data_IF_816625827706
#
_entry.id   IF_816625827706
#
_cell.length_a   1.000
_cell.length_b   1.000
_cell.length_c   1.000
_cell.angle_alpha   90.00
_cell.angle_beta   90.00
_cell.angle_gamma   90.00
#
_symmetry.space_group_name_H-M   'P 1'
#
loop_
_entity.id
_entity.type
_entity.pdbx_description
1 polymer ?
#
# COMPACT_ATOMS: atom_id res chain seq x y z
N UNK A 1 -36.54 -36.23 -4.01
CA UNK A 1 -35.83 -35.90 -4.61
C UNK A 1 -35.91 -34.66 -5.25
N UNK A 2 -36.52 -34.07 -6.08
CA UNK A 2 -36.77 -33.03 -6.80
C UNK A 2 -36.67 -31.70 -5.80
N UNK A 3 -37.58 -31.80 -4.73
CA UNK A 3 -37.61 -30.60 -3.54
C UNK A 3 -36.43 -30.39 -3.10
N UNK A 4 -35.59 -31.29 -2.70
CA UNK A 4 -34.22 -31.11 -2.12
C UNK A 4 -33.17 -30.87 -3.20
N UNK A 5 -33.31 -31.33 -3.97
CA UNK A 5 -32.16 -30.63 -4.99
C UNK A 5 -32.23 -29.08 -5.42
N UNK A 6 -34.01 -28.86 -5.75
CA UNK A 6 -34.14 -27.35 -5.20
C UNK A 6 -33.47 -26.60 -4.23
N UNK A 7 -34.02 -27.15 -3.00
CA UNK A 7 -33.79 -26.53 -2.11
C UNK A 7 -31.94 -26.32 -1.70
N UNK A 8 -30.85 -27.61 -2.24
CA UNK A 8 -29.91 -27.69 -2.39
C UNK A 8 -28.89 -26.57 -3.37
N UNK A 9 -29.75 -26.14 -4.61
CA UNK A 9 -29.16 -25.17 -5.44
C UNK A 9 -29.67 -24.09 -4.87
N UNK A 10 -30.81 -23.21 -4.40
CA UNK A 10 -31.01 -22.30 -3.67
C UNK A 10 -29.92 -21.85 -2.51
N UNK A 11 -29.69 -22.95 -1.70
CA UNK A 11 -28.53 -22.48 -0.59
C UNK A 11 -27.33 -22.36 -1.34
N UNK A 12 -26.72 -23.55 -1.98
CA UNK A 12 -25.77 -23.15 -2.82
C UNK A 12 -25.36 -21.52 -3.77
N UNK A 13 -26.69 -21.45 -4.32
CA UNK A 13 -26.89 -20.35 -4.80
C UNK A 13 -26.73 -18.93 -4.22
N UNK A 14 -27.35 -19.08 -3.16
CA UNK A 14 -27.10 -17.99 -1.41
C UNK A 14 -25.80 -18.07 -0.92
N UNK A 15 -25.26 -18.96 -1.28
CA UNK A 15 -23.44 -19.05 -0.68
C UNK A 15 -23.35 -18.65 -1.63
N UNK A 16 -22.99 -19.04 -2.85
CA UNK A 16 -22.06 -18.11 -4.24
C UNK A 16 -22.49 -16.45 -4.28
N UNK A 17 -23.76 -16.00 -3.97
CA UNK A 17 -23.86 -14.70 -3.54
C UNK A 17 -22.95 -14.34 -2.36
N UNK A 18 -22.71 -14.65 -1.16
CA UNK A 18 -22.24 -14.48 -0.04
C UNK A 18 -20.79 -14.71 0.17
N UNK A 19 -20.10 -15.24 -1.50
CA UNK A 19 -18.97 -15.22 -1.94
C UNK A 19 -18.43 -13.50 -1.63
N UNK A 20 -17.09 -12.60 -1.10
CA UNK A 20 -17.06 -11.82 -1.35
C UNK A 20 -16.48 -11.81 -2.65
N UNK A 21 -17.03 -11.22 -3.40
CA UNK A 21 -16.93 -10.87 -5.31
C UNK A 21 -15.82 -10.01 -4.57
N UNK A 22 -14.69 -9.38 -5.42
CA UNK A 22 -13.83 -9.16 -5.95
C UNK A 22 -14.22 -7.58 -5.32
N UNK A 23 -14.17 -7.11 -3.76
CA UNK A 23 -14.61 -5.88 -3.43
C UNK A 23 -14.09 -4.64 -4.00
N UNK A 24 -15.11 -4.10 -5.52
CA UNK A 24 -14.52 -2.85 -5.20
C UNK A 24 -14.96 -1.89 -4.69
N UNK A 25 -13.90 -1.14 -4.11
CA UNK A 25 -14.27 -0.03 -3.27
C UNK A 25 -15.23 0.63 -3.34
N UNK A 26 -16.32 0.59 -2.53
CA UNK A 26 -17.90 1.63 -2.80
C UNK A 26 -17.42 3.11 -1.75
N UNK A 27 -17.33 4.31 -3.20
CA UNK A 27 -17.51 5.44 -3.14
C UNK A 27 -17.13 6.22 -1.60
N UNK A 28 -17.56 5.62 -0.92
CA UNK A 28 -18.02 6.40 0.84
C UNK A 28 -16.17 5.75 1.85
N UNK A 29 -15.70 4.63 1.24
CA UNK A 29 -14.61 3.83 1.67
C UNK A 29 -13.49 4.52 0.80
N UNK A 30 -13.86 4.81 -0.42
CA UNK A 30 -12.56 5.80 -1.59
C UNK A 30 -12.29 7.07 -0.57
N UNK A 31 -13.21 7.79 -0.58
CA UNK A 31 -13.34 8.85 0.43
C UNK A 31 -12.38 8.66 1.98
N UNK A 32 -13.09 8.02 2.96
CA UNK A 32 -11.99 7.19 3.64
C UNK A 32 -10.48 7.17 3.56
N UNK A 33 -10.57 6.16 2.56
CA UNK A 33 -9.10 5.88 2.25
C UNK A 33 -8.24 7.26 1.83
N UNK A 34 -8.56 8.29 0.98
CA UNK A 34 -7.95 9.46 0.54
C UNK A 34 -7.78 10.36 1.57
N UNK A 35 -8.59 10.62 2.60
CA UNK A 35 -8.46 10.89 3.77
C UNK A 35 -7.51 10.63 4.81
N UNK A 36 -7.17 9.25 4.78
CA UNK A 36 -6.25 8.64 5.56
C UNK A 36 -5.27 8.41 4.90
N UNK A 37 -4.43 8.67 3.53
CA UNK A 37 -3.21 8.95 2.99
C UNK A 37 -2.92 10.26 2.99
N UNK A 38 -3.91 11.34 3.20
CA UNK A 38 -3.28 12.78 2.83
C UNK A 38 -2.88 13.06 4.16
N UNK A 39 -3.39 12.20 5.57
CA UNK A 39 -3.56 12.44 7.05
C UNK A 39 -1.54 11.83 7.19
N UNK A 40 -2.07 10.51 6.25
CA UNK A 40 -0.23 9.92 6.01
C UNK A 40 0.70 10.89 5.42
N UNK A 41 0.30 11.53 4.84
CA UNK A 41 1.42 12.62 4.00
C UNK A 41 1.50 13.52 5.21
N UNK A 42 0.94 13.81 5.54
CA UNK A 42 0.78 15.69 6.34
C UNK A 42 2.01 15.05 7.92
N UNK A 43 1.54 13.76 7.88
CA UNK A 43 1.90 13.50 9.59
C UNK A 43 4.04 12.97 8.94
N UNK A 44 3.89 12.74 8.01
CA UNK A 44 5.59 12.30 7.16
C UNK A 44 6.09 13.56 7.04
N UNK A 45 5.55 14.91 6.52
CA UNK A 45 5.91 16.46 6.99
C UNK A 45 6.06 16.44 8.13
N UNK A 46 5.31 16.44 9.01
CA UNK A 46 5.76 16.91 10.36
C UNK A 46 7.08 16.04 11.30
N UNK A 47 6.79 14.57 10.70
CA UNK A 47 7.95 13.97 11.46
C UNK A 47 9.24 14.49 10.56
N UNK A 48 9.58 14.63 9.57
CA UNK A 48 10.81 15.71 8.90
C UNK A 48 11.00 16.98 9.74
N UNK A 49 10.31 17.55 9.82
CA UNK A 49 9.93 18.75 10.42
C UNK A 49 10.47 18.69 11.94
N UNK A 50 10.09 17.62 12.63
CA UNK A 50 10.70 17.58 13.98
C UNK A 50 12.11 16.57 13.85
N UNK A 51 12.43 16.12 13.07
CA UNK A 51 13.83 15.68 12.45
C UNK A 51 14.94 16.71 12.04
N UNK A 52 14.43 17.48 11.37
CA UNK A 52 15.17 18.84 11.41
C UNK A 52 15.38 19.45 12.52
N UNK A 53 14.59 19.95 13.39
CA UNK A 53 14.13 20.34 14.60
C UNK A 53 15.44 19.49 15.37
N UNK A 54 15.40 18.17 15.84
CA UNK A 54 16.14 17.71 16.61
C UNK A 54 17.30 17.70 16.14
N UNK A 55 18.11 18.37 14.85
CA UNK A 55 19.35 17.77 14.25
C UNK A 55 19.81 16.70 13.91
N UNK A 56 18.84 15.59 13.21
CA UNK A 56 19.06 14.36 12.71
C UNK A 56 18.62 14.70 11.31
N UNK A 57 18.42 15.63 10.66
CA UNK A 57 18.15 15.71 8.92
C UNK A 57 18.78 17.01 8.90
N UNK A 58 19.95 17.15 7.95
CA UNK A 58 20.20 19.16 7.80
C UNK A 58 19.22 19.73 7.21
N UNK A 59 18.87 20.87 6.92
CA UNK A 59 17.78 21.36 6.31
C UNK A 59 17.43 21.40 5.02
N UNK A 60 18.87 21.24 4.25
CA UNK A 60 18.70 20.92 3.14
C UNK A 60 18.21 19.53 2.72
N UNK A 61 18.98 18.44 3.05
CA UNK A 61 18.23 17.17 2.82
C UNK A 61 16.80 17.18 3.32
N UNK A 62 16.01 17.60 4.10
CA UNK A 62 14.93 17.76 4.36
C UNK A 62 14.03 18.58 3.74
N UNK A 63 14.47 20.12 2.21
CA UNK A 63 13.95 20.00 1.75
C UNK A 63 14.10 18.86 -0.11
N UNK A 64 14.81 18.73 -0.40
CA UNK A 64 15.20 17.17 -1.22
C UNK A 64 14.10 16.88 -0.86
N UNK A 65 13.91 16.24 0.94
CA UNK A 65 13.21 14.98 1.04
C UNK A 65 11.69 15.28 0.62
N UNK A 66 11.30 17.08 1.34
CA UNK A 66 9.77 17.33 1.30
C UNK A 66 9.53 17.29 -0.26
N UNK A 67 10.52 17.70 -1.08
CA UNK A 67 9.85 17.74 -3.30
C UNK A 67 9.63 16.16 -3.43
N UNK A 68 10.67 15.45 -3.20
CA UNK A 68 9.79 14.13 -3.33
C UNK A 68 8.80 13.34 -2.68
N UNK A 69 8.47 13.78 -1.26
CA UNK A 69 7.30 13.00 -0.71
C UNK A 69 6.07 13.96 -1.70
N UNK A 70 6.25 15.48 -2.08
CA UNK A 70 5.40 16.03 -2.87
C UNK A 70 4.91 15.27 -4.33
N UNK A 71 6.44 15.23 -4.88
CA UNK A 71 5.86 14.20 -6.39
C UNK A 71 5.83 12.81 -5.66
N UNK A 72 5.42 12.19 -4.85
CA UNK A 72 5.20 11.05 -4.48
C UNK A 72 3.88 11.32 -4.64
N UNK A 73 3.06 11.85 -3.72
CA UNK A 73 2.04 12.42 -2.93
C UNK A 73 0.96 12.77 -4.49
N UNK A 74 1.44 13.59 -5.18
CA UNK A 74 0.86 14.04 -6.88
C UNK A 74 0.96 12.55 -7.90
N UNK A 75 1.75 11.61 -7.44
CA UNK A 75 1.47 10.44 -8.29
C UNK A 75 0.67 9.61 -7.59
N UNK A 76 0.32 9.95 -6.36
CA UNK A 76 -0.73 8.66 -5.63
C UNK A 76 -1.70 9.56 -6.07
N UNK A 77 -2.46 10.82 -6.02
CA UNK A 77 -2.89 11.43 -6.19
C UNK A 77 -4.03 10.74 -7.42
N UNK A 78 -3.10 11.23 -8.33
CA UNK A 78 -3.51 10.66 -9.85
C UNK A 78 -3.86 9.51 -9.79
N UNK A 79 -3.32 8.12 -9.35
CA UNK A 79 -3.40 7.13 -9.02
C UNK A 79 -4.67 6.63 -8.12
N UNK A 80 -5.24 7.34 -6.98
CA UNK A 80 -6.18 7.33 -6.51
C UNK A 80 -7.54 7.51 -7.93
N UNK A 81 -7.48 8.42 -8.53
CA UNK A 81 -8.36 9.51 -9.60
C UNK A 81 -8.56 8.21 -10.01
N UNK A 82 -7.61 7.90 -11.09
CA UNK A 82 -7.77 6.34 -11.58
C UNK A 82 -8.68 5.48 -11.17
N UNK A 83 -8.38 5.18 -9.98
CA UNK A 83 -9.79 4.20 -9.23
C UNK A 83 -8.25 2.96 -7.98
N UNK A 84 -6.97 3.34 -8.44
CA UNK A 84 -5.98 2.51 -7.96
C UNK A 84 -5.82 2.97 -6.41
N UNK A 85 -6.08 1.92 -5.63
CA UNK A 85 -5.83 2.64 -3.86
C UNK A 85 -4.86 1.46 -3.79
N UNK A 86 -4.24 0.62 -4.26
CA UNK A 86 -3.16 -0.77 -4.20
C UNK A 86 -1.28 0.40 -3.74
N UNK A 87 -1.61 0.93 -3.39
CA UNK A 87 -0.48 1.36 -2.11
C UNK A 87 0.18 0.51 -0.77
N UNK A 88 1.29 0.44 -1.41
CA UNK A 88 2.24 -0.33 -0.52
C UNK A 88 2.92 -1.94 -0.94
N UNK A 89 3.21 -2.83 0.11
CA UNK A 89 4.13 -4.37 -0.29
C UNK A 89 2.74 -5.21 -0.75
N UNK A 90 2.96 -5.95 -2.13
CA UNK A 90 1.78 -6.76 -2.49
C UNK A 90 0.82 -6.71 -3.87
N UNK A 91 0.89 -5.93 -4.50
CA UNK A 91 -0.48 -5.34 -5.68
C UNK A 91 0.35 -4.73 -6.70
N UNK A 92 1.41 -4.39 -6.96
CA UNK A 92 1.77 -3.65 -7.61
C UNK A 92 2.69 -4.62 -8.62
N UNK A 93 2.08 -5.00 -10.05
CA UNK A 93 3.22 -5.36 -10.73
C UNK A 93 3.43 -4.61 -11.77
N UNK A 94 4.44 -3.46 -11.54
CA UNK A 94 5.07 -2.83 -12.49
C UNK A 94 5.75 -3.37 -13.57
N UNK A 95 5.04 -3.01 -14.16
CA UNK A 95 6.49 -3.62 -15.44
C UNK A 95 7.77 -2.29 -15.35
N UNK A 96 8.23 -2.58 -14.18
CA UNK A 96 9.20 -2.35 -14.05
C UNK A 96 10.28 -3.27 -13.62
N UNK A 97 11.90 -3.30 -13.88
CA UNK A 97 12.86 -4.08 -13.11
C UNK A 97 13.05 -4.18 -11.69
N UNK A 98 12.03 -4.03 -10.92
CA UNK A 98 11.77 -4.03 -9.67
C UNK A 98 11.93 -4.70 -8.83
N UNK A 99 12.35 -5.31 -7.80
CA UNK A 99 12.75 -6.25 -6.32
C UNK A 99 11.40 -6.27 -5.64
N UNK A 100 10.66 -7.56 -6.08
CA UNK A 100 9.55 -8.12 -5.59
C UNK A 100 9.11 -9.48 -6.33
N UNK A 101 10.17 -10.04 -5.96
CA UNK A 101 9.64 -11.26 -7.06
C UNK A 101 11.25 -12.69 -6.54
N UNK A 102 11.56 -12.76 -5.40
CA UNK A 102 12.52 -13.33 -4.73
C UNK A 102 12.40 -13.27 -3.26
N UNK A 103 11.79 -13.94 -2.24
CA UNK A 103 11.95 -14.32 -1.07
C UNK A 103 13.85 -13.77 -0.45
N UNK A 104 13.86 -13.46 0.80
CA UNK A 104 14.96 -13.40 1.37
C UNK A 104 15.89 -14.92 1.05
N UNK A 105 16.62 -15.35 -0.24
CA UNK A 105 17.71 -16.27 -0.77
C UNK A 105 18.49 -16.00 -1.37
N UNK A 106 18.86 -14.61 -1.21
CA UNK A 106 20.26 -14.04 -1.13
C UNK A 106 20.90 -12.91 -0.43
N UNK A 107 20.51 -12.86 0.53
CA UNK A 107 21.42 -11.91 1.41
C UNK A 107 22.72 -12.90 1.48
N UNK A 108 23.75 -12.43 1.26
CA UNK A 108 25.09 -13.18 1.63
C UNK A 108 25.09 -12.57 3.82
N UNK A 109 24.95 -13.41 4.11
CA UNK A 109 24.82 -13.28 5.90
C UNK A 109 26.80 -13.35 5.44
N UNK A 110 27.22 -11.87 5.38
CA UNK A 110 28.48 -11.72 6.02
C UNK A 110 28.89 -12.67 7.39
N UNK A 111 28.70 -13.50 7.40
CA UNK A 111 29.56 -14.31 7.89
C UNK A 111 30.84 -13.65 8.21
N UNK A 112 31.86 -12.49 8.71
CA UNK A 112 33.21 -12.85 9.38
C UNK A 112 32.96 -11.55 10.22
N UNK A 113 33.51 -11.68 11.49
CA UNK A 113 33.93 -11.03 12.36
C UNK A 113 35.35 -11.64 12.32
N UNK A 114 36.23 -10.76 12.30
CA UNK A 114 37.83 -11.27 12.22
C UNK A 114 37.73 -10.26 13.40
N UNK A 115 38.49 -10.69 14.86
CA UNK A 115 39.01 -9.63 15.83
C UNK A 115 40.19 -8.83 15.20
N UNK A 116 40.14 -7.69 15.74
CA UNK A 116 41.81 -7.24 15.75
C UNK A 116 41.65 -5.54 16.28
#
# INVERSE_FOLDING_TARGET
MKRSMLIALMVALVLALAVPSALALNDNQKVELEKLYEQQHQLRLQILETQVEVGLVETEDANLFKERMQERWEAQKQRMTEGDYSFGFGRGGGKGRGFGGRGCGNCPVAEEAPAL
#
